data_IF_864641448742
#
_entry.id   IF_864641448742
#
_cell.length_a   1.000
_cell.length_b   1.000
_cell.length_c   1.000
_cell.angle_alpha   90.00
_cell.angle_beta   90.00
_cell.angle_gamma   90.00
#
_symmetry.space_group_name_H-M   'P 1'
#
loop_
_entity.id
_entity.type
_entity.pdbx_description
1 polymer ?
#
# COMPACT_ATOMS: atom_id res chain seq x y z
N UNK A 1 -5.37 17.57 -12.50
CA UNK A 1 -3.83 17.80 -12.03
C UNK A 1 -3.57 16.65 -11.49
N UNK A 2 -2.67 15.89 -11.64
CA UNK A 2 -2.73 14.77 -11.17
C UNK A 2 -1.28 14.26 -10.08
N UNK A 3 -1.14 14.87 -8.98
CA UNK A 3 -0.32 14.51 -8.30
C UNK A 3 0.22 13.56 -8.10
N UNK A 4 1.20 12.60 -8.35
CA UNK A 4 1.04 11.50 -7.91
C UNK A 4 2.22 11.42 -6.73
N UNK A 5 1.53 11.40 -5.57
CA UNK A 5 2.19 11.74 -4.51
C UNK A 5 2.83 10.15 -3.82
N UNK A 6 3.87 10.31 -3.82
CA UNK A 6 4.81 9.53 -3.04
C UNK A 6 5.22 9.53 -1.58
N UNK A 7 4.51 8.00 -0.68
CA UNK A 7 4.68 7.86 0.17
C UNK A 7 5.40 6.83 0.85
N UNK A 8 6.34 7.19 2.53
CA UNK A 8 7.62 6.81 3.52
C UNK A 8 6.11 5.16 3.31
N UNK A 9 7.38 3.91 3.88
CA UNK A 9 6.87 3.05 4.55
C UNK A 9 5.89 3.11 5.86
N UNK A 10 6.50 4.74 6.66
CA UNK A 10 5.87 4.62 7.76
C UNK A 10 4.16 5.73 7.52
N UNK A 11 3.91 5.87 6.58
CA UNK A 11 2.46 6.02 5.96
C UNK A 11 1.83 5.71 5.50
N UNK A 12 2.51 4.47 5.18
CA UNK A 12 1.72 2.99 4.19
C UNK A 12 1.29 2.00 5.76
N UNK A 13 2.21 2.59 6.73
CA UNK A 13 1.70 1.52 8.24
C UNK A 13 0.65 2.51 8.86
N UNK A 14 0.60 3.47 8.89
CA UNK A 14 -0.05 4.46 9.16
C UNK A 14 -2.06 3.63 8.09
N UNK A 15 -1.42 4.22 7.20
CA UNK A 15 -2.84 3.91 5.94
C UNK A 15 -3.37 2.94 6.52
N UNK A 16 -2.48 1.81 6.55
CA UNK A 16 -3.05 -0.19 6.29
C UNK A 16 -3.28 -0.67 7.51
N UNK A 17 -2.56 -0.21 9.07
CA UNK A 17 -2.80 -0.53 9.93
C UNK A 17 -1.69 -2.03 10.26
N UNK A 18 -1.44 -1.89 9.03
CA UNK A 18 -0.63 -3.50 9.44
C UNK A 18 0.71 -3.04 9.77
N UNK A 19 1.83 -4.17 10.31
CA UNK A 19 2.64 -4.32 10.72
C UNK A 19 3.93 -4.52 9.44
N UNK A 20 5.25 -3.84 9.46
CA UNK A 20 6.07 -4.16 8.28
C UNK A 20 6.31 -5.12 7.75
N UNK A 21 6.55 -6.52 8.87
CA UNK A 21 6.41 -7.86 8.22
C UNK A 21 5.74 -8.55 7.27
N UNK A 22 4.40 -7.70 7.88
CA UNK A 22 3.03 -8.02 7.00
C UNK A 22 3.26 -7.23 5.44
N UNK A 23 3.56 -6.09 6.04
CA UNK A 23 3.42 -5.28 4.22
C UNK A 23 4.96 -5.91 3.09
N UNK A 24 6.01 -7.54 4.08
CA UNK A 24 7.04 -7.24 2.84
C UNK A 24 6.37 -8.62 2.68
N UNK A 25 5.78 -9.32 3.47
CA UNK A 25 4.51 -10.76 3.15
C UNK A 25 4.36 -10.62 2.00
N UNK A 26 2.92 -9.49 2.38
CA UNK A 26 2.39 -9.47 1.12
C UNK A 26 2.85 -9.10 -0.01
N UNK A 27 4.44 -7.97 0.14
CA UNK A 27 4.48 -7.88 -1.12
C UNK A 27 5.30 -9.00 -1.77
N UNK A 28 5.71 -9.98 -1.19
CA UNK A 28 6.43 -11.27 -1.13
C UNK A 28 5.12 -12.13 -1.91
N UNK A 29 3.87 -12.15 -1.71
CA UNK A 29 2.84 -13.08 -2.19
C UNK A 29 1.95 -11.87 -3.04
N UNK A 30 3.15 -11.06 -3.32
CA UNK A 30 2.39 -10.43 -4.72
C UNK A 30 0.66 -9.80 -4.48
N UNK A 31 -0.08 -9.22 -3.19
CA UNK A 31 -0.88 -9.62 -2.86
C UNK A 31 -0.92 -8.19 -2.56
N UNK A 32 0.33 -6.91 -2.27
CA UNK A 32 0.53 -5.55 -2.12
C UNK A 32 0.88 -4.57 -3.57
N UNK A 33 0.70 -3.29 -3.38
CA UNK A 33 1.62 -3.00 -4.27
C UNK A 33 2.89 -2.15 -3.90
N UNK A 34 4.00 -2.42 -5.08
CA UNK A 34 4.89 -2.88 -5.50
C UNK A 34 5.99 -1.58 -5.20
N UNK A 35 6.82 -1.43 -4.11
CA UNK A 35 7.44 -0.26 -4.10
C UNK A 35 8.29 0.10 -5.00
N UNK A 36 7.99 1.84 -5.16
CA UNK A 36 8.93 2.18 -6.47
C UNK A 36 10.08 2.54 -5.90
N UNK A 37 11.46 2.16 -6.57
CA UNK A 37 12.23 2.76 -5.94
C UNK A 37 12.95 3.65 -6.79
N UNK A 38 13.22 4.99 -5.51
CA UNK A 38 13.52 6.04 -6.03
C UNK A 38 15.35 6.35 -5.73
N UNK A 39 16.06 6.13 -6.11
CA UNK A 39 17.30 6.12 -5.66
C UNK A 39 17.64 4.79 -4.80
N UNK A 40 18.16 5.38 -3.71
CA UNK A 40 18.09 4.50 -2.34
C UNK A 40 17.04 4.43 -1.36
N UNK A 41 15.92 4.97 -1.72
CA UNK A 41 14.76 5.12 -0.98
C UNK A 41 13.32 4.02 -1.56
N UNK A 42 13.08 3.42 -0.92
CA UNK A 42 11.77 2.35 -1.28
C UNK A 42 10.32 3.70 -1.02
N UNK A 43 10.08 3.79 -2.10
CA UNK A 43 8.25 4.72 -1.85
C UNK A 43 6.93 3.86 -2.46
N UNK A 44 6.08 4.31 -1.85
CA UNK A 44 4.77 4.19 -2.02
C UNK A 44 3.97 5.22 -3.23
N UNK A 45 2.92 4.64 -3.93
CA UNK A 45 2.22 5.86 -4.56
C UNK A 45 1.15 5.70 -3.56
N UNK A 46 0.71 6.76 -3.07
CA UNK A 46 -0.66 6.93 -2.39
C UNK A 46 -1.74 6.59 -3.37
N UNK A 47 -1.84 7.41 -4.16
CA UNK A 47 -3.37 6.48 -5.31
C UNK A 47 -3.65 4.82 -4.94
N UNK A 48 -2.20 4.18 -4.92
CA UNK A 48 -2.51 3.12 -4.79
C UNK A 48 -2.32 2.09 -3.57
N UNK A 49 -2.12 2.70 -2.72
CA UNK A 49 -1.87 1.75 -1.16
C UNK A 49 -3.44 2.66 -1.19
N UNK A 50 -4.13 3.58 -1.46
CA UNK A 50 -5.79 4.05 -1.00
C UNK A 50 -6.43 2.76 -1.73
N UNK A 51 -6.17 2.41 -2.93
CA UNK A 51 -7.04 1.99 -3.82
C UNK A 51 -7.10 0.37 -3.38
N UNK A 52 -5.61 0.06 -3.26
CA UNK A 52 -5.85 -1.40 -1.96
C UNK A 52 -6.43 -1.72 -0.67
N UNK A 53 -6.71 -0.28 -0.06
CA UNK A 53 -6.99 -0.23 1.04
C UNK A 53 -9.15 -0.61 0.49
N UNK A 54 -9.23 0.49 -0.53
CA UNK A 54 -11.14 0.38 -0.80
C UNK A 54 -11.05 -0.95 -1.33
N UNK A 55 -10.38 -1.50 -1.53
CA UNK A 55 -10.81 -2.84 -2.71
C UNK A 55 -11.01 -3.97 -1.32
N UNK A 56 -9.86 -3.80 -0.35
CA UNK A 56 -9.89 -4.87 1.12
C UNK A 56 -11.62 -4.67 1.48
N UNK A 57 -11.35 -3.03 1.92
CA UNK A 57 -12.84 -2.93 2.55
C UNK A 57 -14.38 -3.30 1.58
N UNK A 58 -13.97 -3.26 0.03
CA UNK A 58 -15.28 -3.40 -0.98
C UNK A 58 -15.14 -5.17 -0.51
N UNK A 59 -14.27 -5.63 -0.37
CA UNK A 59 -13.92 -7.07 -0.68
C UNK A 59 -15.32 -7.76 0.80
N UNK A 60 -14.81 -6.59 2.23
CA UNK A 60 -15.09 -7.24 3.64
C UNK A 60 -17.15 -6.53 3.60
N UNK A 61 -17.16 -5.57 2.74
CA UNK A 61 -18.44 -5.25 2.18
C UNK A 61 -19.46 -6.25 1.63
N UNK A 62 -19.21 -6.99 0.85
CA UNK A 62 -19.71 -7.37 -0.02
C UNK A 62 -19.95 -9.17 0.71
N UNK A 63 -18.91 -9.54 1.46
CA UNK A 63 -19.28 -11.09 1.84
C UNK A 63 -19.70 -10.86 3.59
N UNK A 64 -20.97 -9.94 3.24
CA UNK A 64 -21.89 -9.59 4.30
C UNK A 64 -23.16 -9.49 3.83
#
# INVERSE_FOLDING_TARGET
>A
MFSKKLIRLNDVLEITGLSKSQIYALIAEQKFVRQVKIARSSRWSLDAVNAWVDARVAESEVAN
#
